data_IF_742752120362
#
_entry.id   IF_742752120362
#
_cell.length_a   1.000
_cell.length_b   1.000
_cell.length_c   1.000
_cell.angle_alpha   90.00
_cell.angle_beta   90.00
_cell.angle_gamma   90.00
#
_symmetry.space_group_name_H-M   'P 1'
#
loop_
_entity.id
_entity.type
_entity.pdbx_description
1 polymer ?
#
# COMPACT_ATOMS: atom_id res chain seq x y z
N UNK A 1 -20.52 -7.73 -23.48
CA UNK A 1 -19.99 -6.45 -22.36
C UNK A 1 -18.82 -6.94 -21.42
N UNK A 2 -17.90 -6.03 -21.84
CA UNK A 2 -16.86 -6.28 -20.80
C UNK A 2 -16.88 -6.28 -19.44
N UNK A 3 -16.61 -7.07 -18.96
CA UNK A 3 -16.41 -7.22 -17.61
C UNK A 3 -15.84 -6.37 -16.53
N UNK A 4 -16.59 -5.82 -15.84
CA UNK A 4 -15.79 -5.26 -14.56
C UNK A 4 -14.39 -5.94 -14.39
N UNK A 5 -13.49 -5.13 -15.12
CA UNK A 5 -12.04 -5.65 -14.53
C UNK A 5 -11.07 -4.65 -14.48
N UNK A 6 -9.81 -4.78 -14.40
CA UNK A 6 -9.05 -3.81 -13.27
C UNK A 6 -7.00 -4.15 -13.36
N UNK A 7 -6.51 -3.88 -14.13
CA UNK A 7 -5.16 -4.71 -14.10
C UNK A 7 -4.15 -3.39 -13.63
N UNK A 8 -4.09 -4.04 -12.19
CA UNK A 8 -3.12 -3.58 -11.76
C UNK A 8 -1.55 -3.85 -11.18
N UNK A 9 -0.49 -3.01 -10.80
CA UNK A 9 0.91 -3.09 -10.48
C UNK A 9 0.92 -2.76 -9.44
N UNK A 10 1.63 -3.82 -8.13
CA UNK A 10 2.51 -3.52 -6.98
C UNK A 10 3.89 -3.01 -7.29
N UNK A 11 4.49 -2.22 -7.07
CA UNK A 11 5.82 -1.96 -7.59
C UNK A 11 6.96 -2.41 -6.11
N UNK A 12 7.74 -3.02 -6.55
CA UNK A 12 8.94 -3.34 -5.76
C UNK A 12 9.96 -2.49 -5.96
N UNK A 13 10.70 -1.49 -5.13
CA UNK A 13 11.92 -1.20 -5.48
C UNK A 13 12.72 -1.25 -3.92
N UNK A 14 14.10 -0.17 -4.29
CA UNK A 14 15.02 -0.33 -2.80
C UNK A 14 15.02 1.24 -2.51
N UNK A 15 14.43 1.62 -1.99
CA UNK A 15 14.80 3.20 -1.81
C UNK A 15 15.92 3.55 -0.94
N UNK A 16 16.66 4.88 -1.12
CA UNK A 16 17.78 5.36 -0.52
C UNK A 16 17.56 6.69 0.25
N UNK A 17 18.54 7.32 0.76
CA UNK A 17 18.39 8.70 1.60
C UNK A 17 18.04 9.53 0.58
N UNK A 18 18.22 9.22 -0.96
CA UNK A 18 18.38 9.92 -1.93
C UNK A 18 17.07 10.26 -2.55
N UNK A 19 16.21 11.18 -2.23
CA UNK A 19 14.90 11.18 -2.79
C UNK A 19 15.08 11.58 -4.51
N UNK A 20 15.46 12.48 -4.91
CA UNK A 20 15.72 12.45 -6.32
C UNK A 20 16.26 11.05 -6.99
N UNK A 21 16.99 10.30 -6.40
CA UNK A 21 17.62 9.10 -6.94
C UNK A 21 15.94 8.36 -7.09
N UNK A 22 15.24 7.92 -5.65
CA UNK A 22 13.90 6.99 -5.89
C UNK A 22 12.90 7.78 -6.52
N UNK A 23 13.01 9.34 -6.46
CA UNK A 23 11.91 9.57 -7.98
C UNK A 23 12.07 9.24 -9.23
N UNK A 24 13.43 9.33 -9.49
CA UNK A 24 13.44 8.02 -10.98
C UNK A 24 13.23 6.95 -10.96
N UNK A 25 14.04 6.01 -9.77
CA UNK A 25 13.69 4.58 -9.94
C UNK A 25 12.12 4.13 -9.84
N UNK A 26 10.99 5.12 -9.00
CA UNK A 26 10.00 5.27 -9.33
C UNK A 26 9.16 5.26 -10.66
N UNK A 27 9.37 6.70 -11.20
CA UNK A 27 9.09 7.23 -12.41
C UNK A 27 9.70 5.69 -13.87
N UNK A 28 10.34 5.77 -13.43
CA UNK A 28 10.92 4.28 -14.39
C UNK A 28 9.73 3.06 -14.03
N UNK A 29 9.66 2.62 -13.06
CA UNK A 29 8.67 1.77 -12.94
C UNK A 29 7.53 1.84 -13.30
N UNK A 30 6.73 3.10 -12.84
CA UNK A 30 5.42 3.28 -13.20
C UNK A 30 5.21 3.22 -14.57
N UNK A 31 5.96 4.39 -15.40
CA UNK A 31 5.81 3.87 -16.97
C UNK A 31 6.22 2.41 -17.04
N UNK A 32 6.97 1.36 -16.83
CA UNK A 32 7.23 0.62 -16.99
C UNK A 32 5.91 -0.57 -16.60
N UNK A 33 5.31 -0.12 -15.62
CA UNK A 33 3.85 -1.13 -15.19
C UNK A 33 2.89 -0.96 -16.22
N UNK A 34 2.85 0.92 -16.45
CA UNK A 34 1.93 1.47 -17.62
C UNK A 34 2.03 0.74 -18.75
N UNK A 35 3.16 0.79 -19.25
CA UNK A 35 3.43 0.30 -20.70
C UNK A 35 2.90 -1.52 -20.66
N UNK A 36 3.20 -1.91 -19.44
CA UNK A 36 2.98 -3.49 -19.50
C UNK A 36 1.38 -3.61 -19.14
N UNK A 37 0.21 -2.57 -19.56
CA UNK A 37 -0.63 -2.60 -18.98
C UNK A 37 -1.53 -2.29 -17.55
N UNK A 38 -0.96 -1.94 -16.95
CA UNK A 38 -1.63 -1.44 -15.77
C UNK A 38 -2.37 -0.15 -15.65
N UNK A 39 -3.59 -0.62 -15.31
CA UNK A 39 -4.39 0.88 -15.03
C UNK A 39 -4.20 1.45 -13.84
N UNK A 40 -3.58 0.88 -12.96
CA UNK A 40 -3.56 1.78 -11.39
C UNK A 40 -1.93 0.98 -11.10
N UNK A 41 -1.53 1.89 -10.63
CA UNK A 41 0.03 1.16 -10.35
C UNK A 41 -0.11 1.94 -8.35
N UNK A 42 0.37 1.08 -7.92
CA UNK A 42 0.83 0.86 -6.48
C UNK A 42 2.57 0.91 -5.94
N UNK A 43 3.00 2.14 -5.17
CA UNK A 43 4.24 2.22 -4.73
C UNK A 43 4.69 1.98 -3.11
N UNK A 44 5.48 1.55 -3.15
CA UNK A 44 5.88 1.03 -1.46
C UNK A 44 5.83 1.79 -0.75
N UNK A 45 5.77 1.94 0.72
CA UNK A 45 6.09 2.53 2.14
C UNK A 45 6.94 2.85 1.94
N UNK A 46 7.19 4.70 2.16
CA UNK A 46 8.55 5.64 2.53
C UNK A 46 9.12 5.26 1.27
N UNK A 47 9.01 5.22 0.11
CA UNK A 47 9.39 5.01 -1.39
C UNK A 47 9.94 6.22 -1.19
N UNK A 48 9.59 7.92 -1.14
CA UNK A 48 10.17 8.75 -1.66
C UNK A 48 11.46 9.19 -0.94
N UNK A 49 12.33 8.74 0.66
CA UNK A 49 13.00 8.29 1.00
C UNK A 49 12.85 7.19 2.17
N UNK A 50 14.61 6.39 2.05
CA UNK A 50 14.35 5.66 3.57
C UNK A 50 15.84 5.79 4.17
N UNK A 51 15.76 5.96 5.68
CA UNK A 51 16.81 6.30 6.42
C UNK A 51 16.77 6.30 7.74
N UNK A 52 17.53 7.10 8.25
CA UNK A 52 17.50 7.57 9.70
C UNK A 52 16.32 9.07 10.23
N UNK A 53 16.22 8.91 11.43
CA UNK A 53 15.12 9.70 11.60
C UNK A 53 15.70 11.31 11.20
N UNK A 54 16.84 11.63 10.91
CA UNK A 54 17.27 13.11 10.67
C UNK A 54 16.62 12.90 8.61
N UNK A 55 17.14 11.65 8.06
CA UNK A 55 16.62 12.16 6.51
C UNK A 55 15.16 11.95 6.17
N UNK A 56 14.17 11.60 7.46
CA UNK A 56 12.79 11.57 7.56
C UNK A 56 12.40 13.09 7.88
N UNK A 57 13.15 13.86 8.60
CA UNK A 57 12.71 15.15 8.97
C UNK A 57 13.41 16.22 7.44
N UNK A 58 14.34 15.49 7.01
CA UNK A 58 14.79 16.74 6.38
C UNK A 58 14.26 16.59 4.53
N UNK A 59 13.72 15.39 4.70
CA UNK A 59 12.75 15.13 3.41
C UNK A 59 11.24 14.91 3.47
N UNK A 60 10.56 15.58 4.68
CA UNK A 60 9.29 15.66 5.02
C UNK A 60 8.71 17.06 3.95
N UNK A 61 7.42 16.89 3.61
CA UNK A 61 6.53 17.82 2.73
C UNK A 61 5.00 17.96 3.66
N UNK A 62 4.64 18.87 3.45
CA UNK A 62 3.28 19.16 2.93
C UNK A 62 2.69 18.40 2.34
N UNK A 63 0.59 17.64 2.20
CA UNK A 63 0.21 17.58 1.49
C UNK A 63 -0.88 18.48 0.83
N UNK A 64 -0.85 19.19 -0.26
CA UNK A 64 0.03 18.97 -1.25
C UNK A 64 1.22 19.58 -1.14
N UNK A 65 2.24 19.07 -2.11
CA UNK A 65 3.76 19.29 -2.03
C UNK A 65 4.38 18.81 -3.03
N UNK A 66 5.76 19.14 -3.33
CA UNK A 66 6.31 18.59 -4.69
C UNK A 66 6.38 16.95 -5.16
N UNK A 67 5.88 16.15 -3.99
CA UNK A 67 5.99 14.83 -4.29
C UNK A 67 4.80 13.93 -4.74
N UNK A 68 3.69 15.23 -4.40
CA UNK A 68 2.33 15.04 -4.85
C UNK A 68 1.90 15.39 -5.87
N UNK A 69 3.05 16.41 -6.43
CA UNK A 69 2.52 17.21 -7.67
C UNK A 69 3.62 16.24 -8.76
N UNK A 70 4.62 15.63 -8.47
CA UNK A 70 5.41 14.67 -9.41
C UNK A 70 3.98 13.46 -9.94
N UNK A 71 3.79 13.01 -8.53
CA UNK A 71 2.76 11.71 -8.58
C UNK A 71 1.49 12.62 -9.55
N UNK A 72 1.07 13.48 -9.12
CA UNK A 72 -0.31 13.66 -10.22
C UNK A 72 0.00 14.15 -11.44
N UNK A 73 1.21 14.96 -11.25
CA UNK A 73 1.54 14.84 -13.17
C UNK A 73 1.74 13.80 -13.78
N UNK A 74 2.31 12.46 -13.30
CA UNK A 74 2.72 11.76 -13.98
C UNK A 74 1.31 10.81 -14.26
N UNK A 75 0.27 10.73 -12.92
CA UNK A 75 -0.81 10.12 -13.16
C UNK A 75 -1.76 10.33 -14.48
N UNK A 76 -1.37 11.37 -14.60
CA UNK A 76 -2.23 12.25 -15.75
C UNK A 76 -1.43 11.95 -17.16
N UNK A 77 -0.16 12.19 -17.24
CA UNK A 77 0.71 12.11 -18.65
C UNK A 77 0.46 10.46 -19.12
N UNK A 78 0.06 9.51 -18.12
CA UNK A 78 -0.28 8.58 -18.58
C UNK A 78 -1.13 8.16 -18.29
N UNK A 79 -2.51 8.61 -18.41
CA UNK A 79 -3.47 8.41 -17.71
C UNK A 79 -4.05 7.36 -17.26
N UNK A 80 -3.39 7.15 -15.88
CA UNK A 80 -3.58 5.65 -15.01
C UNK A 80 -3.96 6.15 -13.46
N UNK A 81 -4.77 5.60 -12.90
CA UNK A 81 -4.48 6.14 -11.20
C UNK A 81 -3.19 5.46 -10.83
N UNK A 82 -2.80 6.32 -9.69
CA UNK A 82 -1.75 6.43 -9.19
C UNK A 82 -1.75 6.07 -7.60
N UNK A 83 -1.13 5.17 -6.79
CA UNK A 83 -1.19 4.80 -5.30
C UNK A 83 -0.28 4.87 -5.30
N UNK A 84 0.13 6.29 -4.47
CA UNK A 84 1.46 7.22 -4.50
C UNK A 84 2.33 6.70 -3.36
N UNK A 85 2.19 5.17 -2.87
CA UNK A 85 2.71 4.80 -1.74
C UNK A 85 2.83 5.36 -0.45
N UNK A 86 3.52 5.46 0.17
CA UNK A 86 3.85 6.67 1.15
C UNK A 86 4.91 7.73 1.66
N UNK A 87 4.98 8.63 1.94
CA UNK A 87 5.76 9.73 2.25
C UNK A 87 6.07 10.66 3.70
N UNK A 88 7.06 10.92 3.94
CA UNK A 88 6.30 11.80 5.46
C UNK A 88 5.85 12.85 4.78
N UNK A 89 4.64 13.19 5.76
CA UNK A 89 4.30 14.53 5.97
C UNK A 89 4.56 15.51 7.06
N UNK A 90 4.77 16.50 7.01
CA UNK A 90 5.14 17.60 7.75
C UNK A 90 3.70 18.40 8.13
N UNK A 91 3.08 18.56 9.28
CA UNK A 91 1.99 19.11 9.26
C UNK A 91 2.23 20.14 10.50
N UNK A 92 1.50 21.42 10.28
CA UNK A 92 1.16 22.60 10.77
C UNK A 92 0.73 22.44 12.23
N UNK A 93 0.10 21.53 12.66
CA UNK A 93 -0.40 21.35 13.57
C UNK A 93 0.02 20.18 14.54
N UNK A 94 1.51 19.40 14.18
CA UNK A 94 1.92 18.45 15.13
C UNK A 94 3.48 18.41 14.50
N UNK A 95 4.47 18.84 15.90
CA UNK A 95 5.64 18.18 15.73
C UNK A 95 5.73 17.22 15.13
N UNK A 96 5.11 15.68 15.35
CA UNK A 96 5.45 14.42 14.85
C UNK A 96 5.04 14.54 13.30
N UNK A 97 6.17 13.87 12.50
CA UNK A 97 5.73 13.49 10.86
C UNK A 97 4.10 12.53 11.18
N UNK A 98 3.44 12.43 9.77
CA UNK A 98 2.60 11.67 9.25
C UNK A 98 3.22 10.57 8.53
N UNK A 99 3.05 9.10 8.76
CA UNK A 99 3.49 8.22 7.21
C UNK A 99 2.30 8.02 6.53
N UNK A 100 2.19 8.86 5.46
CA UNK A 100 1.20 9.12 4.11
C UNK A 100 0.81 8.71 3.31
N UNK A 101 -0.40 7.86 2.70
CA UNK A 101 -0.47 8.06 1.32
C UNK A 101 -1.54 8.41 0.82
N UNK A 102 -0.91 9.16 -0.43
CA UNK A 102 -2.03 9.35 -1.49
C UNK A 102 -2.54 8.43 -2.94
N UNK A 103 -3.52 9.18 -3.22
CA UNK A 103 -3.98 8.33 -4.11
C UNK A 103 -4.66 9.36 -5.17
N UNK A 104 -4.14 8.81 -6.68
CA UNK A 104 -4.61 10.18 -7.79
C UNK A 104 -5.33 9.41 -8.98
N UNK A 105 -6.19 10.25 -9.54
CA UNK A 105 -6.94 10.16 -10.51
C UNK A 105 -5.88 10.02 -12.13
N UNK A 106 -6.61 9.33 -12.62
CA UNK A 106 -5.84 9.77 -14.61
C UNK A 106 -6.07 11.10 -14.66
N UNK A 107 -6.67 12.30 -14.21
CA UNK A 107 -6.45 13.88 -14.72
C UNK A 107 -5.71 13.80 -13.86
N UNK A 108 -4.77 13.32 -12.89
CA UNK A 108 -3.91 13.72 -11.87
C UNK A 108 -3.82 14.42 -10.53
N UNK A 109 -5.83 14.34 -10.26
CA UNK A 109 -5.92 15.02 -9.61
C UNK A 109 -5.80 13.82 -8.13
N UNK A 110 -5.81 14.42 -6.79
CA UNK A 110 -5.50 14.10 -5.77
C UNK A 110 -6.88 13.80 -4.98
N UNK A 111 -7.28 12.15 -5.05
CA UNK A 111 -8.29 11.86 -4.85
C UNK A 111 -8.51 11.33 -3.48
N UNK A 112 -7.28 11.00 -2.65
CA UNK A 112 -7.44 10.66 -1.13
C UNK A 112 -6.23 10.56 -0.40
N UNK A 113 -6.44 10.80 0.59
CA UNK A 113 -5.11 10.72 1.80
C UNK A 113 -5.42 9.99 3.04
N UNK A 114 -4.44 8.97 3.08
CA UNK A 114 -4.26 8.07 4.09
C UNK A 114 -3.28 7.97 5.29
N UNK A 115 -3.29 8.52 6.23
CA UNK A 115 -2.58 8.25 7.45
C UNK A 115 -1.87 7.24 7.88
N UNK A 116 -1.36 6.51 8.03
CA UNK A 116 -1.23 4.97 9.40
C UNK A 116 -1.22 5.23 10.25
N UNK A 117 -2.58 4.00 10.40
CA UNK A 117 -2.90 4.20 12.06
C UNK A 117 -2.47 3.11 12.78
N UNK A 118 -1.75 2.23 12.22
CA UNK A 118 -1.21 1.52 13.37
C UNK A 118 0.47 1.37 13.07
N UNK A 119 0.91 2.18 14.50
CA UNK A 119 2.84 2.66 14.26
C UNK A 119 3.68 1.31 14.61
N UNK A 120 4.73 1.08 13.99
CA UNK A 120 5.54 0.06 14.01
C UNK A 120 6.85 0.35 15.72
N UNK A 121 6.01 0.13 16.44
CA UNK A 121 6.86 -0.05 17.65
C UNK A 121 6.49 -1.43 18.47
N UNK A 122 7.77 -1.95 17.96
CA UNK A 122 8.19 -3.45 17.95
C UNK A 122 9.57 -3.75 18.48
N UNK A 123 10.04 -5.09 19.64
CA UNK A 123 10.90 -5.47 19.65
C UNK A 123 11.38 -6.48 18.57
N UNK A 124 12.19 -6.73 17.69
CA UNK A 124 12.38 -7.92 16.90
C UNK A 124 13.76 -8.46 17.35
N UNK A 125 14.24 -9.20 17.60
CA UNK A 125 15.54 -10.33 18.00
C UNK A 125 16.09 -8.89 19.29
N UNK A 126 17.13 -8.35 18.63
CA UNK A 126 17.65 -7.25 19.53
C UNK A 126 17.51 -6.48 19.18
N UNK A 127 16.75 -6.04 18.34
CA UNK A 127 16.42 -4.31 17.44
C UNK A 127 14.81 -4.12 18.17
N UNK A 128 15.30 -2.66 18.43
CA UNK A 128 13.73 -2.00 19.19
C UNK A 128 13.59 -0.98 18.04
N UNK A 129 12.31 -1.28 17.41
CA UNK A 129 11.32 -0.06 16.52
C UNK A 129 10.64 0.67 17.62
N UNK A 130 10.70 2.08 17.30
CA UNK A 130 9.70 2.93 18.00
C UNK A 130 9.15 4.08 16.79
N UNK A 131 8.68 3.65 16.05
CA UNK A 131 8.03 4.44 15.26
C UNK A 131 7.49 6.09 15.66
N UNK A 132 6.21 5.69 16.66
CA UNK A 132 5.65 6.70 17.26
C UNK A 132 6.78 7.87 17.79
N UNK A 133 7.75 7.78 18.12
CA UNK A 133 8.94 8.49 18.48
C UNK A 133 8.75 9.54 17.51
N UNK A 134 8.74 9.35 16.62
CA UNK A 134 8.89 10.64 15.58
C UNK A 134 7.48 10.55 14.34
N UNK A 135 6.79 9.71 14.50
CA UNK A 135 5.15 9.68 13.93
C UNK A 135 3.81 10.15 14.88
N UNK A 136 3.06 10.56 13.82
CA UNK A 136 1.58 11.03 14.66
C UNK A 136 0.50 9.84 14.31
N UNK A 137 -0.07 8.78 14.61
CA UNK A 137 -1.11 7.82 14.27
C UNK A 137 -1.96 8.61 13.18
N UNK A 138 -2.54 7.89 12.24
CA UNK A 138 -3.90 8.59 11.51
C UNK A 138 -5.06 8.09 12.44
N UNK A 139 -6.21 8.46 12.48
CA UNK A 139 -7.45 8.04 12.77
C UNK A 139 -8.33 7.75 12.09
N UNK A 140 -8.49 8.05 10.77
CA UNK A 140 -9.46 7.58 9.33
C UNK A 140 -9.07 6.35 8.87
N UNK A 141 -10.23 5.57 8.78
CA UNK A 141 -9.96 4.62 7.95
C UNK A 141 -10.67 4.97 6.85
N UNK A 142 -9.85 4.93 5.14
CA UNK A 142 -10.06 5.53 4.43
C UNK A 142 -10.03 4.59 2.98
N UNK A 143 -11.33 4.78 1.85
CA UNK A 143 -11.39 3.80 0.75
C UNK A 143 -11.69 4.76 0.07
N UNK A 144 -11.10 4.09 -1.49
CA UNK A 144 -11.10 5.15 -2.66
C UNK A 144 -11.75 4.50 -3.71
N UNK A 145 -12.38 5.20 -4.75
CA UNK A 145 -13.05 4.95 -5.95
C UNK A 145 -11.59 4.66 -6.94
N UNK A 146 -11.66 3.97 -7.80
CA UNK A 146 -10.54 3.64 -8.97
C UNK A 146 -11.36 3.47 -10.01
N UNK A 147 -11.93 3.50 -10.87
CA UNK A 147 -12.53 3.36 -12.29
C UNK A 147 -13.84 2.91 -11.58
N UNK A 148 -13.84 0.99 -11.90
CA UNK A 148 -14.67 -0.08 -11.43
C UNK A 148 -14.60 -0.47 -10.18
N UNK A 149 -13.33 0.07 -9.48
CA UNK A 149 -12.61 -0.86 -8.21
C UNK A 149 -12.83 0.19 -6.97
N UNK A 150 -13.38 -0.14 -5.90
CA UNK A 150 -13.07 0.63 -4.56
C UNK A 150 -12.05 0.03 -3.77
N UNK A 151 -11.05 0.73 -3.65
CA UNK A 151 -9.58 0.41 -2.91
C UNK A 151 -9.88 0.73 -1.34
N UNK A 152 -9.34 -0.42 -0.23
CA UNK A 152 -8.93 -0.02 0.96
C UNK A 152 -7.79 0.53 0.90
N UNK A 153 -7.26 1.69 1.72
CA UNK A 153 -5.92 2.24 2.06
C UNK A 153 -5.46 2.06 3.27
N UNK A 154 -4.21 1.11 3.31
CA UNK A 154 -3.53 0.50 4.41
C UNK A 154 -1.69 0.62 4.36
N UNK A 155 -1.31 0.72 5.30
CA UNK A 155 0.53 0.90 5.04
C UNK A 155 1.04 -0.07 6.39
N UNK A 156 2.13 -0.82 5.53
CA UNK A 156 2.36 -1.63 6.17
C UNK A 156 2.17 -2.76 7.75
N UNK A 157 2.57 -2.12 9.03
CA UNK A 157 2.15 -2.57 10.10
C UNK A 157 0.06 -3.01 10.09
N UNK A 158 -0.26 -1.67 9.29
CA UNK A 158 -1.80 -2.23 9.21
C UNK A 158 -1.95 -3.33 9.15
N UNK A 159 -1.13 -4.40 8.41
CA UNK A 159 -1.82 -5.82 8.06
C UNK A 159 -2.11 -6.74 9.08
N UNK A 160 -1.47 -6.49 10.58
CA UNK A 160 -1.59 -7.04 11.54
C UNK A 160 -2.87 -6.96 12.40
N UNK A 161 -3.56 -5.85 12.02
CA UNK A 161 -5.00 -5.56 12.67
C UNK A 161 -5.93 -5.66 11.35
N UNK A 162 -7.06 -7.18 12.37
CA UNK A 162 -7.91 -7.79 11.31
C UNK A 162 -8.97 -6.58 11.17
N UNK A 163 -8.97 -6.19 12.05
CA UNK A 163 -10.42 -5.40 12.38
C UNK A 163 -10.54 -3.72 11.40
N UNK A 164 -8.82 -3.13 11.00
CA UNK A 164 -9.13 -2.15 9.69
C UNK A 164 -9.50 -3.18 8.64
N UNK A 165 -9.15 -4.54 8.11
CA UNK A 165 -9.25 -4.53 7.41
C UNK A 165 -10.82 -4.94 6.96
N UNK A 166 -11.36 -5.15 7.73
CA UNK A 166 -13.06 -5.76 8.21
C UNK A 166 -13.37 -4.71 7.84
N UNK A 167 -13.14 -3.24 8.28
CA UNK A 167 -13.56 -2.00 8.55
C UNK A 167 -13.65 -1.49 6.96
N UNK A 168 -12.79 -1.62 5.91
CA UNK A 168 -12.38 -1.41 4.82
C UNK A 168 -13.34 -2.51 4.04
N UNK A 169 -13.56 -3.61 4.21
CA UNK A 169 -14.57 -4.30 3.41
C UNK A 169 -15.66 -4.05 3.66
N UNK A 170 -16.28 -3.78 4.64
CA UNK A 170 -17.66 -3.51 4.88
C UNK A 170 -18.03 -1.91 4.19
N UNK A 171 -17.13 -0.94 4.29
CA UNK A 171 -17.33 0.08 3.16
C UNK A 171 -16.89 0.04 2.06
N UNK A 172 -17.20 -1.48 1.85
CA UNK A 172 -17.38 -1.76 -0.07
C UNK A 172 -16.01 -2.13 -0.54
N UNK A 173 -14.90 -2.00 0.25
CA UNK A 173 -13.24 -2.49 -0.72
C UNK A 173 -13.61 -3.92 -1.46
N UNK A 174 -13.33 -3.53 -2.60
CA UNK A 174 -12.89 -4.98 -3.36
C UNK A 174 -11.57 -5.13 -3.58
N UNK A 175 -10.58 -4.10 -3.47
CA UNK A 175 -9.07 -4.26 -3.26
C UNK A 175 -8.78 -3.44 -2.17
N UNK A 176 -8.29 -4.49 -1.16
CA UNK A 176 -7.00 -3.87 -0.06
C UNK A 176 -5.60 -3.59 -0.66
N UNK A 177 -5.26 -2.13 -0.17
CA UNK A 177 -3.72 -2.32 -0.42
C UNK A 177 -2.84 -2.32 0.76
N UNK A 178 -1.80 -2.90 0.73
CA UNK A 178 -0.90 -3.15 1.93
C UNK A 178 0.82 -2.22 1.44
N UNK A 179 0.72 -1.31 1.25
CA UNK A 179 1.75 -0.88 1.04
C UNK A 179 3.11 -0.89 2.00
N UNK A 180 4.00 -1.38 1.90
CA UNK A 180 5.16 -1.44 2.86
C UNK A 180 6.56 -1.67 2.70
N UNK A 181 7.26 -1.53 3.88
CA UNK A 181 8.99 -1.33 4.23
C UNK A 181 8.86 -2.69 5.44
N UNK A 182 8.50 -4.20 4.68
CA UNK A 182 8.64 -5.30 6.09
C UNK A 182 9.86 -5.58 5.84
N UNK A 183 10.01 -5.72 7.68
CA UNK A 183 11.84 -6.31 7.80
C UNK A 183 11.50 -7.87 7.59
N UNK A 184 12.74 -7.88 7.23
CA UNK A 184 13.50 -9.06 6.33
C UNK A 184 13.03 -10.12 7.51
N UNK A 185 13.16 -10.22 8.55
CA UNK A 185 13.25 -11.22 9.82
C UNK A 185 11.50 -11.63 9.88
N UNK A 186 10.70 -10.58 10.00
CA UNK A 186 9.00 -10.85 9.75
C UNK A 186 8.88 -11.10 8.84
N UNK A 187 9.10 -10.82 7.78
CA UNK A 187 8.75 -10.63 6.23
C UNK A 187 8.70 -12.49 5.85
N UNK A 188 9.89 -12.73 6.11
CA UNK A 188 9.89 -14.73 5.58
C UNK A 188 8.64 -15.16 6.31
N UNK A 189 8.21 -14.70 7.34
CA UNK A 189 7.25 -15.53 8.25
C UNK A 189 5.85 -15.31 8.13
N UNK A 190 5.97 -14.31 7.70
CA UNK A 190 4.41 -13.57 8.12
C UNK A 190 3.83 -12.56 6.85
N UNK A 191 4.50 -12.40 6.08
CA UNK A 191 4.21 -11.39 4.80
C UNK A 191 3.16 -11.92 4.01
N UNK A 192 3.49 -13.16 3.24
CA UNK A 192 1.95 -13.84 2.42
C UNK A 192 1.30 -14.61 3.31
N UNK A 193 1.27 -14.86 4.61
CA UNK A 193 0.80 -15.30 5.23
C UNK A 193 -0.21 -14.53 5.82
N UNK A 194 -0.29 -13.23 6.02
CA UNK A 194 -1.08 -11.94 6.38
C UNK A 194 -1.45 -11.81 5.21
N UNK A 195 -0.98 -11.36 4.18
CA UNK A 195 -1.92 -10.97 2.88
C UNK A 195 -2.99 -11.41 2.47
N UNK A 196 -2.66 -12.84 2.64
CA UNK A 196 -3.22 -14.11 1.88
C UNK A 196 -4.49 -14.03 2.78
N UNK A 197 -4.23 -14.17 4.01
CA UNK A 197 -5.42 -14.20 5.11
C UNK A 197 -6.23 -12.90 4.88
N UNK A 198 -5.36 -11.33 4.60
CA UNK A 198 -6.64 -10.39 4.71
C UNK A 198 -7.41 -10.62 3.58
N UNK A 199 -6.64 -11.06 2.67
CA UNK A 199 -7.57 -11.49 1.15
C UNK A 199 -9.21 -12.46 1.52
N UNK A 200 -8.79 -13.66 2.25
CA UNK A 200 -9.45 -14.50 2.52
C UNK A 200 -10.63 -14.07 3.35
N UNK A 201 -10.24 -13.87 4.22
CA UNK A 201 -11.74 -13.50 5.31
C UNK A 201 -12.29 -12.10 4.84
N UNK A 202 -11.72 -11.36 4.45
CA UNK A 202 -12.27 -10.11 3.85
C UNK A 202 -12.96 -10.17 2.29
N UNK A 203 -13.30 -11.72 1.57
CA UNK A 203 -13.12 -11.76 0.48
C UNK A 203 -12.92 -10.72 -0.78
N UNK A 204 -12.27 -10.38 -0.96
CA UNK A 204 -11.27 -8.72 -1.37
C UNK A 204 -9.93 -9.78 -2.12
N UNK A 205 -9.75 -8.65 -3.27
CA UNK A 205 -8.29 -9.10 -3.71
C UNK A 205 -7.48 -8.01 -2.74
N UNK A 206 -6.06 -8.77 -2.96
CA UNK A 206 -4.85 -7.69 -2.34
C UNK A 206 -4.00 -7.43 -3.21
N UNK A 207 -3.59 -5.77 -3.44
CA UNK A 207 -2.35 -5.51 -3.62
C UNK A 207 -1.31 -4.51 -3.17
N UNK A 208 -0.04 -5.62 -2.41
CA UNK A 208 1.22 -5.08 -2.00
C UNK A 208 2.18 -5.13 -2.25
N UNK A 209 2.57 -3.54 -2.91
CA UNK A 209 3.86 -3.16 -3.01
C UNK A 209 4.76 -3.00 -1.90
N UNK A 210 5.70 -3.17 -1.85
CA UNK A 210 6.75 -3.32 -1.17
C UNK A 210 8.09 -3.00 -1.19
N UNK A 211 8.73 -2.48 -0.16
CA UNK A 211 10.48 -2.08 -0.43
C UNK A 211 11.08 -3.58 -0.18
N UNK A 212 12.22 -3.55 -0.93
CA UNK A 212 13.50 -4.83 -0.98
C UNK A 212 14.56 -4.55 -0.44
N UNK A 213 15.44 -5.40 -0.19
CA UNK A 213 17.00 -5.06 -0.12
C UNK A 213 17.71 -4.88 1.51
N UNK A 214 18.65 -4.46 1.41
CA UNK A 214 19.62 -3.93 2.23
C UNK A 214 19.22 -1.78 2.62
N UNK A 215 18.76 -1.33 3.21
CA UNK A 215 18.92 -0.10 3.44
C UNK A 215 20.27 0.49 3.76
N UNK A 216 20.69 1.77 3.96
CA UNK A 216 21.61 2.77 4.19
C UNK A 216 21.61 2.43 5.46
N UNK A 217 20.63 2.18 6.42
CA UNK A 217 21.32 2.00 8.22
C UNK A 217 21.40 0.63 8.11
N UNK A 218 21.63 -0.13 7.49
CA UNK A 218 21.65 -1.35 7.42
C UNK A 218 20.71 -2.77 7.94
N UNK A 219 19.62 -2.19 7.94
CA UNK A 219 18.49 -3.01 8.21
C UNK A 219 18.16 -3.59 6.43
N UNK A 220 17.10 -4.40 6.66
CA UNK A 220 16.59 -5.34 5.71
C UNK A 220 15.34 -5.41 5.40
N UNK A 221 15.13 -4.90 4.22
CA UNK A 221 13.56 -5.11 3.98
C UNK A 221 13.05 -6.19 3.74
N UNK A 222 11.65 -6.93 3.18
CA UNK A 222 12.19 -8.03 2.46
C UNK A 222 11.57 -8.66 1.23
N UNK A 223 10.50 -7.28 0.60
CA UNK A 223 10.35 -7.59 -0.84
C UNK A 223 9.36 -8.25 -1.09
N UNK A 224 9.14 -8.96 -1.89
CA UNK A 224 8.00 -9.95 -2.21
C UNK A 224 6.58 -9.34 -2.31
N UNK A 225 6.87 -7.93 -3.11
CA UNK A 225 5.38 -7.30 -3.90
C UNK A 225 4.38 -8.25 -4.51
N UNK A 226 3.79 -8.30 -4.30
CA UNK A 226 2.32 -9.42 -4.89
C UNK A 226 0.99 -8.82 -4.87
N UNK A 227 0.01 -10.08 -5.69
CA UNK A 227 -0.88 -9.42 -5.78
C UNK A 227 -1.63 -10.97 -5.58
N UNK A 228 -2.64 -10.88 -4.61
CA UNK A 228 -3.51 -12.33 -3.86
C UNK A 228 -5.22 -11.85 -4.50
N UNK A 229 -5.31 -13.23 -5.08
CA UNK A 229 -7.32 -13.02 -4.98
C UNK A 229 -8.03 -13.15 -4.21
N UNK A 230 -8.81 -12.97 -3.95
CA UNK A 230 -10.37 -13.67 -2.90
C UNK A 230 -10.43 -15.02 -2.12
N UNK A 231 -9.89 -15.86 -2.93
CA UNK A 231 -9.63 -17.22 -2.92
C UNK A 231 -8.16 -17.51 -1.83
N UNK A 232 -7.15 -16.55 -1.86
CA UNK A 232 -6.33 -16.36 -1.25
C UNK A 232 -5.08 -17.14 -2.54
N UNK A 233 -5.31 -17.13 -3.63
CA UNK A 233 -4.09 -17.43 -4.61
C UNK A 233 -3.20 -16.04 -5.00
N UNK A 234 -2.29 -16.63 -4.46
CA UNK A 234 -1.07 -15.53 -5.15
C UNK A 234 -1.03 -15.52 -6.80
N UNK A 235 -1.50 -14.20 -7.08
CA UNK A 235 -1.51 -14.13 -8.57
C UNK A 235 -0.35 -13.67 -9.59
N UNK A 236 0.54 -13.09 -8.30
CA UNK A 236 1.71 -12.61 -9.39
C UNK A 236 2.43 -12.08 -7.97
N UNK A 237 3.94 -12.12 -8.13
CA UNK A 237 4.68 -11.65 -7.17
C UNK A 237 6.18 -11.42 -7.43
N UNK A 238 6.79 -10.43 -7.01
CA UNK A 238 8.35 -9.91 -7.31
C UNK A 238 9.56 -10.71 -7.65
N UNK A 239 10.17 -11.03 -8.11
CA UNK A 239 11.64 -11.65 -7.11
C UNK A 239 12.10 -10.53 -6.77
N UNK A 240 13.49 -10.98 -6.05
CA UNK A 240 14.40 -10.14 -5.17
C UNK A 240 15.26 -9.07 -5.78
N UNK A 241 14.35 -7.97 -6.76
CA UNK A 241 14.96 -7.13 -7.25
C UNK A 241 14.35 -5.95 -7.34
N UNK A 242 14.17 -5.00 -8.25
CA UNK A 242 13.14 -3.75 -8.80
C UNK A 242 12.38 -4.23 -9.87
N UNK A 243 11.33 -3.97 -9.72
CA UNK A 243 10.06 -4.15 -10.89
C UNK A 243 8.99 -4.16 -10.33
N UNK A 244 7.84 -4.76 -10.60
CA UNK A 244 6.34 -4.73 -10.65
C UNK A 244 5.85 -6.30 -10.56
N UNK A 245 5.03 -6.70 -9.93
CA UNK A 245 3.70 -7.71 -9.79
C UNK A 245 2.46 -7.02 -10.59
N UNK A 246 2.01 -7.71 -11.88
CA UNK A 246 1.01 -6.97 -12.45
C UNK A 246 0.04 -8.32 -12.38
N UNK A 247 -1.49 -8.27 -11.91
CA UNK A 247 -2.42 -8.87 -12.57
C UNK A 247 -3.40 -8.04 -12.99
N UNK A 248 -4.35 -8.58 -13.74
CA UNK A 248 -5.46 -8.16 -13.98
C UNK A 248 -6.90 -8.91 -12.54
N UNK A 249 -7.66 -8.15 -12.52
CA UNK A 249 -8.24 -8.28 -11.35
C UNK A 249 -9.89 -8.74 -11.90
N UNK A 250 -10.68 -9.21 -11.71
CA UNK A 250 -11.90 -10.08 -12.06
C UNK A 250 -12.95 -9.15 -11.24
N UNK A 251 -13.49 -8.11 -10.77
CA UNK A 251 -14.48 -7.67 -9.97
C UNK A 251 -15.55 -8.31 -10.39
N UNK A 252 -15.56 -9.08 -11.81
CA UNK A 252 -17.18 -9.51 -11.83
C UNK A 252 -17.09 -11.49 -10.90
N UNK A 253 -15.69 -11.53 -10.67
CA UNK A 253 -15.87 -12.74 -10.41
C UNK A 253 -15.94 -13.04 -8.68
N UNK A 254 -15.05 -11.76 -8.39
CA UNK A 254 -15.35 -11.05 -6.74
C UNK A 254 -16.94 -11.14 -6.49
N UNK A 255 -18.03 -10.52 -7.32
CA UNK A 255 -19.41 -10.62 -6.58
C UNK A 255 -19.95 -11.38 -7.14
N UNK A 256 -19.63 -13.15 -7.90
CA UNK A 256 -19.92 -13.87 -7.83
C UNK A 256 -20.01 -14.78 -7.00
N UNK A 257 -18.26 -14.56 -6.43
CA UNK A 257 -17.54 -15.13 -5.65
C UNK A 257 -18.34 -15.09 -3.64
N UNK A 258 -18.35 -13.41 -3.83
CA UNK A 258 -19.03 -13.37 -2.83
C UNK A 258 -20.43 -13.31 -2.20
N UNK A 259 -21.31 -13.41 -3.84
CA UNK A 259 -22.58 -14.70 -3.52
C UNK A 259 -22.98 -15.74 -3.44
N UNK A 260 -21.44 -16.75 -3.68
CA UNK A 260 -21.98 -18.10 -3.61
C UNK A 260 -21.25 -18.35 -2.09
N UNK A 261 -19.98 -17.76 -1.78
CA UNK A 261 -19.98 -17.96 -0.38
C UNK A 261 -19.88 -16.93 0.48
N UNK A 262 -21.02 -16.13 0.79
CA UNK A 262 -21.55 -14.80 1.54
C UNK A 262 -20.67 -15.21 3.05
N UNK A 263 -19.45 -15.24 3.31
CA UNK A 263 -18.91 -14.86 4.82
C UNK A 263 -18.89 -13.37 5.51
N UNK A 264 -19.18 -12.85 4.72
CA UNK A 264 -19.29 -11.49 4.93
C UNK A 264 -20.67 -11.09 5.55
N UNK A 265 -21.60 -11.36 4.88
CA UNK A 265 -23.21 -11.14 5.39
C UNK A 265 -23.18 -12.35 6.40
N UNK A 266 -22.99 -14.06 6.74
CA UNK A 266 -22.87 -14.55 7.64
C UNK A 266 -22.25 -14.48 9.18
N UNK A 267 -21.72 -12.99 9.07
CA UNK A 267 -21.29 -12.52 10.19
C UNK A 267 -22.30 -12.14 11.06
N UNK A 268 -21.70 -12.59 12.67
CA UNK A 268 -22.89 -12.06 13.46
C UNK A 268 -22.42 -11.38 14.76
N UNK A 269 -22.32 -9.95 14.47
CA UNK A 269 -21.64 -8.95 15.13
C UNK A 269 -22.48 -8.30 16.61
N UNK A 270 -23.19 -8.72 16.58
CA UNK A 270 -24.41 -8.80 17.87
C UNK A 270 -23.57 -9.83 18.43
N UNK A 271 -23.14 -10.85 18.58
CA UNK A 271 -22.55 -11.93 19.28
C UNK A 271 -20.88 -11.33 19.64
N UNK A 272 -20.35 -9.80 19.57
CA UNK A 272 -19.64 -9.51 19.92
C UNK A 272 -19.30 -8.65 20.75
N UNK A 273 -19.08 -8.51 22.06
CA UNK A 273 -18.81 -7.48 22.51
C UNK A 273 -17.18 -6.26 22.21
N UNK A 274 -17.14 -5.29 21.29
CA UNK A 274 -16.34 -4.68 20.71
C UNK A 274 -16.21 -3.26 21.69
#
# INVERSE_FOLDING_TARGET
MDGRKVTMAAIQMSSTPEKRENQRVAERLIRNAAAAGAELVALPELWSCHGLEKVYRENAESIPGPTTDFLGELARELGIYVLGGSILEGRPDSEKLSNTSTFFGPDGALSAVYRKIHLFDVKVSDREYLESAGIAPGREVVTAKAGAATLGLSVCYDVRFPELYRLLALRGAEVLTVLAAFTLQTGKDHWELLLRARAVENQAFVVAPAQWGQKADGRWTYGRSMIVDPWGTVLAQCPDRDGHALAELDLDYLDRFRAEFPALANRRPEAYDW
#
